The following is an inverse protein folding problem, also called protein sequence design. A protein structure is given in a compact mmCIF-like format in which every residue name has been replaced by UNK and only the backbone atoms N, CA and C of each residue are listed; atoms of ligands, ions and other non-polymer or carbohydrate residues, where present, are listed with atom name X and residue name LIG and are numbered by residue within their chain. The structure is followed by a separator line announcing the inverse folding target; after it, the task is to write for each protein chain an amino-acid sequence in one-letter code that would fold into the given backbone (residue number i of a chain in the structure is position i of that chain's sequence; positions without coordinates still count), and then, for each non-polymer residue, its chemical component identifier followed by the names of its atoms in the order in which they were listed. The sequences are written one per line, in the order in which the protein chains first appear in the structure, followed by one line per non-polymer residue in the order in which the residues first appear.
data_IF_204867142054
#
_entry.id   IF_204867142054
#
_cell.length_a   1.000
_cell.length_b   1.000
_cell.length_c   1.000
_cell.angle_alpha   90.00
_cell.angle_beta   90.00
_cell.angle_gamma   90.00
#
_symmetry.space_group_name_H-M   'P 1'
#
loop_
_entity.id
_entity.type
_entity.pdbx_description
1 polymer ?
#
# COMPACT_ATOMS: atom_id res chain seq x y z
N UNK A 1 5.50 18.63 9.87
CA UNK A 1 6.31 18.14 9.54
C UNK A 1 7.59 18.26 8.41
N UNK A 2 8.50 18.60 8.64
CA UNK A 2 9.73 18.90 8.23
C UNK A 2 9.95 18.47 6.18
N UNK A 3 9.48 18.44 4.98
CA UNK A 3 9.46 18.76 3.76
C UNK A 3 10.63 17.23 3.67
N UNK A 4 11.36 17.89 4.33
CA UNK A 4 12.58 16.36 4.11
C UNK A 4 12.69 15.33 4.61
N UNK A 5 11.74 15.06 5.63
CA UNK A 5 11.64 13.65 6.26
C UNK A 5 10.76 13.24 5.89
N UNK A 6 9.64 13.41 5.17
CA UNK A 6 8.69 12.43 4.06
C UNK A 6 9.64 11.76 3.08
N UNK A 7 10.48 12.56 2.04
CA UNK A 7 11.56 12.49 0.99
C UNK A 7 12.31 10.81 1.88
N UNK A 8 12.40 10.92 2.86
CA UNK A 8 13.64 10.13 4.02
C UNK A 8 12.45 8.89 3.82
N UNK A 9 11.28 9.21 4.52
CA UNK A 9 10.58 8.22 5.16
C UNK A 9 10.20 7.01 3.39
N UNK A 10 10.06 8.17 2.47
CA UNK A 10 9.17 6.82 1.08
C UNK A 10 10.56 6.61 0.85
N UNK A 11 11.55 7.37 0.84
CA UNK A 11 12.92 6.36 -0.07
C UNK A 11 13.34 5.05 0.73
N UNK A 12 13.20 5.33 2.58
CA UNK A 12 13.60 4.62 3.71
C UNK A 12 12.74 3.25 2.76
N UNK A 13 11.42 3.68 2.47
CA UNK A 13 10.30 2.73 2.35
C UNK A 13 10.78 1.91 1.36
N UNK A 14 10.70 2.52 0.19
CA UNK A 14 11.17 2.17 -1.55
C UNK A 14 12.61 1.33 -0.99
N UNK A 15 13.74 1.65 -0.82
CA UNK A 15 14.59 0.78 -0.44
C UNK A 15 14.39 -0.13 0.21
N UNK A 16 13.53 -0.75 1.17
CA UNK A 16 13.27 -1.91 2.06
C UNK A 16 12.13 -2.59 1.64
N UNK A 17 11.09 -2.28 0.44
CA UNK A 17 10.43 -2.69 -0.24
C UNK A 17 11.01 -3.56 -1.15
N UNK A 18 12.23 -3.71 -1.98
CA UNK A 18 12.67 -3.75 -3.26
C UNK A 18 13.49 -5.05 -2.78
N UNK A 19 14.35 -5.49 -1.86
CA UNK A 19 14.45 -6.85 -1.42
C UNK A 19 13.44 -7.88 -1.17
N UNK A 20 12.36 -7.13 -0.41
CA UNK A 20 11.67 -7.75 0.81
C UNK A 20 10.55 -8.05 0.34
N UNK A 21 10.13 -7.76 -1.34
CA UNK A 21 8.96 -7.86 -1.87
C UNK A 21 7.78 -8.76 -1.29
N UNK A 22 8.28 -10.23 -1.14
CA UNK A 22 6.97 -11.22 -0.36
C UNK A 22 7.12 -11.40 0.97
N UNK A 23 8.22 -10.54 1.84
CA UNK A 23 8.17 -10.64 3.21
C UNK A 23 7.09 -9.32 3.55
N UNK A 24 7.37 -8.12 2.77
CA UNK A 24 6.65 -7.16 2.98
C UNK A 24 5.11 -7.27 2.83
N UNK A 25 4.66 -7.73 1.45
CA UNK A 25 3.38 -8.60 1.84
C UNK A 25 3.12 -9.12 2.22
N UNK A 26 3.62 -10.30 2.77
CA UNK A 26 3.08 -11.21 4.09
C UNK A 26 3.05 -10.13 5.38
N UNK A 27 3.71 -9.14 5.70
CA UNK A 27 3.95 -8.10 6.84
C UNK A 27 2.45 -7.29 6.66
N UNK A 28 2.36 -6.92 5.49
CA UNK A 28 1.14 -6.18 4.91
C UNK A 28 -0.32 -6.84 5.17
N UNK A 29 -0.26 -7.72 4.54
CA UNK A 29 -1.53 -8.94 4.26
C UNK A 29 -1.88 -9.71 6.25
N UNK A 30 -0.78 -9.92 6.64
CA UNK A 30 -0.83 -10.76 7.82
C UNK A 30 -1.14 -9.67 9.31
N UNK A 31 -1.06 -8.25 8.91
CA UNK A 31 -1.57 -7.52 9.93
C UNK A 31 -2.44 -6.64 9.38
N UNK A 32 -3.82 -7.33 10.41
CA UNK A 32 -5.07 -6.56 10.26
C UNK A 32 -5.13 -4.98 10.17
N UNK A 33 -4.52 -4.28 10.60
CA UNK A 33 -4.60 -2.84 10.93
C UNK A 33 -3.40 -1.92 9.92
N UNK A 34 -2.20 -3.04 9.08
CA UNK A 34 -1.46 -2.37 7.81
C UNK A 34 -2.76 -2.72 6.79
N UNK A 35 -3.22 -3.32 6.99
CA UNK A 35 -4.19 -4.20 5.27
C UNK A 35 -5.12 -3.21 5.64
N UNK A 36 -5.85 -2.82 6.74
CA UNK A 36 -6.92 -1.85 6.62
C UNK A 36 -6.15 -0.25 6.31
N UNK A 37 -5.60 0.04 6.28
CA UNK A 37 -4.67 1.78 5.93
C UNK A 37 -4.37 1.40 4.72
N UNK A 38 -3.50 -0.27 4.24
CA UNK A 38 -3.63 -0.02 2.70
C UNK A 38 -4.33 0.06 1.70
N UNK A 39 -5.61 -0.82 2.28
CA UNK A 39 -6.69 -0.63 1.53
C UNK A 39 -7.20 0.36 1.12
N UNK A 40 -7.89 0.86 2.55
CA UNK A 40 -8.40 2.36 2.77
C UNK A 40 -7.69 3.32 1.93
N UNK A 41 -6.74 3.80 1.75
CA UNK A 41 -5.69 4.54 0.82
C UNK A 41 -5.86 4.18 -0.87
N UNK A 42 -5.52 3.08 -0.80
CA UNK A 42 -5.98 2.77 -2.57
C UNK A 42 -7.16 2.63 -2.63
N UNK A 43 -8.44 2.37 -2.21
CA UNK A 43 -9.91 2.41 -2.36
C UNK A 43 -10.10 4.14 -2.29
N UNK A 44 -9.53 4.84 -1.81
CA UNK A 44 -9.34 6.01 -2.05
C UNK A 44 -9.04 7.00 -3.33
N UNK A 45 -8.37 5.84 -3.99
CA UNK A 45 -7.92 6.74 -5.33
C UNK A 45 -9.16 6.09 -6.47
N UNK A 46 -9.75 6.87 -7.29
CA UNK A 46 -10.78 7.03 -8.15
C UNK A 46 -10.92 5.41 -9.17
N UNK A 47 -9.38 5.77 -9.66
CA UNK A 47 -8.83 4.52 -10.81
C UNK A 47 -9.03 3.53 -10.50
N UNK A 48 -7.45 3.12 -9.16
CA UNK A 48 -8.20 2.04 -8.45
C UNK A 48 -8.99 1.42 -8.12
N UNK A 49 -9.74 2.17 -7.31
CA UNK A 49 -11.22 1.86 -7.01
C UNK A 49 -12.20 0.99 -8.07
N UNK A 50 -12.30 1.81 -8.86
CA UNK A 50 -12.93 1.24 -10.14
C UNK A 50 -12.38 -0.25 -10.80
N UNK A 51 -11.55 -0.35 -10.83
CA UNK A 51 -10.44 -1.26 -11.16
C UNK A 51 -10.74 -2.41 -10.78
N UNK A 52 -10.89 -2.14 -9.38
CA UNK A 52 -10.51 -3.19 -8.18
C UNK A 52 -12.23 -3.64 -8.07
N UNK A 53 -13.62 -2.61 -7.93
CA UNK A 53 -14.59 -3.13 -7.88
C UNK A 53 -14.98 -3.88 -9.25
N UNK A 54 -14.59 -3.78 -10.39
CA UNK A 54 -15.37 -4.06 -12.28
C UNK A 54 -14.53 -5.71 -11.57
N UNK A 55 -12.65 -6.01 -11.17
CA UNK A 55 -12.25 -7.06 -10.93
C UNK A 55 -12.81 -8.04 -9.62
N UNK A 56 -13.43 -7.52 -8.71
CA UNK A 56 -14.03 -8.49 -7.95
C UNK A 56 -15.06 -8.85 -7.71
N UNK A 57 -16.12 -7.94 -8.00
CA UNK A 57 -17.76 -7.81 -8.07
C UNK A 57 -18.22 -8.57 -9.66
N UNK A 58 -17.38 -8.63 -10.46
CA UNK A 58 -17.75 -8.42 -11.88
C UNK A 58 -17.43 -9.78 -12.78
N UNK A 59 -17.26 -10.77 -11.59
CA UNK A 59 -16.91 -11.96 -11.88
C UNK A 59 -18.33 -12.71 -12.40
#
# INVERSE_FOLDING_TARGET
MNGWTKWIVLGGLVLFLIPNRYRLLNVVLGNFMIRKFAVKAAMGIPALRSKFIQGAFRG
#
